data_IF_712736930470
#
_entry.id   IF_712736930470
#
_cell.length_a   1.000
_cell.length_b   1.000
_cell.length_c   1.000
_cell.angle_alpha   90.00
_cell.angle_beta   90.00
_cell.angle_gamma   90.00
#
_symmetry.space_group_name_H-M   'P 1'
#
loop_
_entity.id
_entity.type
_entity.pdbx_description
1 polymer ?
#
# COMPACT_ATOMS: atom_id res chain seq x y z
N UNK A 1 -3.03 13.04 -16.03
CA UNK A 1 -4.47 13.27 -15.41
C UNK A 1 -5.63 13.19 -16.61
N UNK A 2 -6.31 12.47 -15.91
CA UNK A 2 -7.41 11.98 -17.19
C UNK A 2 -8.99 12.47 -16.57
N UNK A 3 -9.05 13.76 -17.61
CA UNK A 3 -10.72 14.74 -16.81
C UNK A 3 -11.25 13.54 -16.47
N UNK A 4 -12.77 13.07 -15.71
CA UNK A 4 -13.70 12.61 -15.60
C UNK A 4 -14.85 13.59 -16.84
N UNK A 5 -14.95 12.80 -17.75
CA UNK A 5 -16.36 12.87 -18.54
C UNK A 5 -17.49 13.64 -17.82
N UNK A 6 -18.17 14.27 -17.89
CA UNK A 6 -19.68 15.00 -16.87
C UNK A 6 -20.54 13.92 -16.54
N UNK A 7 -21.27 12.95 -16.86
CA UNK A 7 -21.48 11.90 -16.79
C UNK A 7 -21.14 10.88 -15.72
N UNK A 8 -19.68 11.67 -15.21
CA UNK A 8 -19.00 10.93 -14.22
C UNK A 8 -19.55 11.26 -12.62
N UNK A 9 -19.96 12.92 -13.06
CA UNK A 9 -20.25 13.40 -11.74
C UNK A 9 -21.40 13.12 -10.70
N UNK A 10 -22.56 12.24 -11.15
CA UNK A 10 -23.64 11.32 -10.26
C UNK A 10 -22.93 10.36 -9.49
N UNK A 11 -22.19 9.78 -10.76
CA UNK A 11 -21.47 8.40 -10.29
C UNK A 11 -20.49 8.96 -9.20
N UNK A 12 -19.50 9.51 -9.39
CA UNK A 12 -18.66 10.08 -8.28
C UNK A 12 -19.32 10.95 -7.16
N UNK A 13 -21.27 11.55 -7.35
CA UNK A 13 -21.36 11.45 -5.60
C UNK A 13 -21.77 10.53 -5.03
N UNK A 14 -22.27 9.56 -5.51
CA UNK A 14 -22.72 8.29 -5.52
C UNK A 14 -21.83 7.74 -4.46
N UNK A 15 -20.75 7.53 -5.24
CA UNK A 15 -19.11 6.90 -4.50
C UNK A 15 -18.89 7.34 -3.19
N UNK A 16 -18.93 8.78 -3.07
CA UNK A 16 -18.85 9.67 -2.00
C UNK A 16 -19.79 9.89 -0.81
N UNK A 17 -20.95 8.31 -1.26
CA UNK A 17 -22.38 8.30 -0.01
C UNK A 17 -23.01 10.05 -0.16
N UNK A 18 -22.84 10.75 -1.07
CA UNK A 18 -23.31 11.92 -0.64
C UNK A 18 -24.26 12.44 -1.47
N UNK A 19 -25.38 12.69 -0.70
CA UNK A 19 -26.51 13.54 -1.03
C UNK A 19 -26.02 15.13 -2.09
N UNK A 20 -27.18 15.37 -2.66
CA UNK A 20 -26.73 16.28 -3.91
C UNK A 20 -26.27 18.01 -2.88
N UNK A 21 -27.41 17.96 -1.62
CA UNK A 21 -27.24 19.27 -0.91
C UNK A 21 -26.08 18.89 0.36
N UNK A 22 -25.52 17.48 0.85
CA UNK A 22 -23.76 17.53 0.93
C UNK A 22 -22.93 17.77 -0.03
N UNK A 23 -22.87 17.24 -1.53
CA UNK A 23 -22.17 17.65 -2.11
C UNK A 23 -21.99 19.11 -2.45
N UNK A 24 -23.25 19.96 -2.69
CA UNK A 24 -23.17 21.16 -2.60
C UNK A 24 -22.51 22.60 -1.86
N UNK A 25 -22.51 21.95 -0.30
CA UNK A 25 -22.46 22.56 0.82
C UNK A 25 -20.72 21.84 0.98
N UNK A 26 -20.09 20.70 0.54
CA UNK A 26 -18.71 20.57 0.49
C UNK A 26 -17.71 21.16 -0.68
N UNK A 27 -18.48 21.31 -1.87
CA UNK A 27 -17.89 21.76 -2.92
C UNK A 27 -18.12 23.61 -2.81
N UNK A 28 -19.06 23.94 -2.29
CA UNK A 28 -19.16 25.65 -2.52
C UNK A 28 -20.01 25.74 -3.52
N UNK A 29 -20.38 24.74 -4.20
CA UNK A 29 -21.49 24.73 -5.36
C UNK A 29 -23.29 24.81 -5.23
N UNK A 30 -23.76 25.47 -5.72
CA UNK A 30 -25.35 25.26 -6.01
C UNK A 30 -25.86 24.16 -5.96
N UNK A 31 -27.06 23.60 -5.36
CA UNK A 31 -27.58 22.17 -5.54
C UNK A 31 -28.12 22.70 -6.81
N UNK A 32 -28.83 23.46 -7.04
CA UNK A 32 -29.00 23.96 -8.33
C UNK A 32 -28.65 23.19 -9.72
N UNK A 33 -27.28 23.73 -9.89
CA UNK A 33 -25.96 24.03 -10.08
C UNK A 33 -25.77 22.47 -10.81
N UNK A 34 -25.69 21.43 -9.81
CA UNK A 34 -24.66 19.97 -9.84
C UNK A 34 -25.74 19.34 -10.12
N UNK A 35 -27.41 19.66 -9.70
CA UNK A 35 -28.52 18.75 -9.89
C UNK A 35 -28.50 18.66 -12.02
N UNK A 36 -28.42 20.24 -12.79
CA UNK A 36 -28.68 20.26 -13.67
C UNK A 36 -27.25 19.90 -14.55
N UNK A 37 -26.47 19.97 -13.89
CA UNK A 37 -25.28 18.87 -14.53
C UNK A 37 -25.36 17.68 -14.47
N UNK A 38 -25.97 16.88 -13.53
CA UNK A 38 -26.10 15.30 -13.47
C UNK A 38 -27.31 15.06 -14.42
N UNK A 39 -27.90 15.66 -14.37
CA UNK A 39 -29.17 15.53 -15.53
C UNK A 39 -29.02 15.88 -16.97
N UNK A 40 -27.94 16.29 -17.38
CA UNK A 40 -27.22 16.81 -18.72
C UNK A 40 -27.83 17.50 -19.02
N UNK A 41 -28.37 18.84 -18.38
CA UNK A 41 -29.07 19.89 -18.31
C UNK A 41 -28.16 21.44 -19.00
N UNK A 42 -27.31 21.31 -18.30
CA UNK A 42 -26.04 21.82 -18.52
C UNK A 42 -24.68 20.97 -19.54
N UNK A 43 -24.88 21.19 -20.85
CA UNK A 43 -23.95 20.21 -21.50
C UNK A 43 -22.51 20.54 -21.45
N UNK A 44 -21.73 21.83 -21.04
CA UNK A 44 -20.74 22.45 -21.60
C UNK A 44 -20.27 22.78 -19.94
N UNK A 45 -20.26 22.46 -18.69
CA UNK A 45 -20.18 23.12 -17.25
C UNK A 45 -18.75 23.80 -16.94
N UNK A 46 -18.62 24.53 -16.61
CA UNK A 46 -17.15 25.76 -16.04
C UNK A 46 -16.65 24.41 -15.23
N UNK A 47 -15.07 24.05 -16.27
CA UNK A 47 -13.64 23.26 -16.16
C UNK A 47 -13.65 23.51 -14.19
N UNK A 48 -13.52 24.66 -13.99
CA UNK A 48 -12.93 24.92 -12.63
C UNK A 48 -14.33 24.54 -11.50
N UNK A 49 -15.60 24.39 -11.79
CA UNK A 49 -16.65 23.83 -11.28
C UNK A 49 -16.36 22.32 -11.22
N UNK A 50 -16.37 21.72 -11.97
CA UNK A 50 -15.96 20.20 -11.87
C UNK A 50 -14.83 20.18 -11.18
N UNK A 51 -13.43 20.66 -11.54
CA UNK A 51 -12.08 20.76 -11.25
C UNK A 51 -12.59 19.92 -9.42
N UNK A 52 -13.75 21.39 -8.68
CA UNK A 52 -13.60 21.31 -7.15
C UNK A 52 -14.55 19.86 -6.86
N UNK A 53 -15.41 19.46 -7.90
CA UNK A 53 -16.28 18.45 -7.34
C UNK A 53 -15.02 17.01 -7.22
N UNK A 54 -14.00 16.82 -8.37
CA UNK A 54 -12.97 16.35 -8.65
C UNK A 54 -12.05 16.24 -7.50
N UNK A 55 -11.55 17.30 -7.50
CA UNK A 55 -10.54 17.31 -6.36
C UNK A 55 -11.33 17.34 -4.56
N UNK A 56 -12.34 17.66 -4.34
CA UNK A 56 -13.37 16.91 -3.25
C UNK A 56 -13.14 15.30 -3.36
N UNK A 57 -13.52 14.35 -4.54
CA UNK A 57 -13.39 13.37 -4.46
C UNK A 57 -12.46 12.40 -4.40
N UNK A 58 -10.88 13.06 -4.48
CA UNK A 58 -9.63 12.83 -4.74
C UNK A 58 -9.91 13.07 -3.39
N UNK A 59 -10.05 13.83 -2.45
CA UNK A 59 -9.36 14.24 -1.02
C UNK A 59 -10.22 13.01 -0.06
N UNK A 60 -11.39 13.19 -0.55
CA UNK A 60 -12.49 11.93 0.73
C UNK A 60 -11.78 10.95 0.20
N UNK A 61 -11.48 10.26 -1.42
CA UNK A 61 -10.80 9.03 -1.37
C UNK A 61 -9.04 8.68 -1.00
N UNK A 62 -8.40 9.58 -0.89
CA UNK A 62 -7.51 9.49 0.17
C UNK A 62 -7.36 9.64 1.57
N UNK A 63 -8.77 10.44 2.03
CA UNK A 63 -8.67 10.14 3.35
C UNK A 63 -8.98 8.74 3.96
N UNK A 64 -9.80 8.10 3.35
CA UNK A 64 -10.64 6.88 3.33
C UNK A 64 -9.27 5.45 3.17
N UNK A 65 -8.08 6.25 2.74
CA UNK A 65 -7.53 5.05 2.00
C UNK A 65 -6.05 4.69 2.87
N UNK A 66 -6.29 3.22 2.74
CA UNK A 66 -5.04 2.87 3.81
C UNK A 66 -3.29 3.32 3.24
N UNK A 67 -2.98 3.77 4.06
CA UNK A 67 -1.58 3.60 4.32
C UNK A 67 -0.48 2.80 4.58
N UNK A 68 0.19 2.90 3.88
CA UNK A 68 1.66 1.84 4.70
C UNK A 68 1.67 1.52 5.76
N UNK A 69 1.63 2.02 6.87
CA UNK A 69 1.77 1.79 8.30
C UNK A 69 0.24 1.01 8.83
N UNK A 70 -1.21 1.08 8.48
CA UNK A 70 -2.27 0.40 7.89
C UNK A 70 -1.92 -1.18 8.20
N UNK A 71 -1.00 -1.45 7.44
CA UNK A 71 -0.85 -2.81 6.39
C UNK A 71 0.34 -3.58 6.26
N UNK A 72 1.69 -2.56 7.30
CA UNK A 72 2.63 -3.19 7.18
C UNK A 72 3.09 -3.82 8.11
N UNK A 73 3.86 -5.27 8.28
CA UNK A 73 4.26 -5.84 9.43
C UNK A 73 5.24 -5.23 10.63
N UNK A 74 4.73 -4.99 11.39
CA UNK A 74 5.33 -4.00 12.22
C UNK A 74 6.53 -4.16 12.61
N UNK A 75 7.76 -3.58 13.37
CA UNK A 75 8.80 -3.90 13.45
C UNK A 75 9.28 -4.92 14.71
N UNK A 76 8.57 -5.17 15.72
CA UNK A 76 8.19 -5.57 16.84
C UNK A 76 7.96 -7.18 15.93
N UNK A 77 6.98 -7.42 15.08
CA UNK A 77 7.07 -8.70 14.87
C UNK A 77 7.74 -9.16 13.45
N UNK A 78 8.62 -7.87 12.28
CA UNK A 78 9.50 -8.02 11.71
C UNK A 78 10.74 -9.13 11.82
N UNK A 79 11.09 -10.18 11.11
CA UNK A 79 12.07 -10.87 11.40
C UNK A 79 13.32 -10.25 10.89
N UNK A 80 14.17 -9.90 10.92
CA UNK A 80 15.60 -9.42 10.58
C UNK A 80 16.86 -10.13 11.44
N UNK A 81 18.04 -9.63 10.78
CA UNK A 81 19.43 -10.43 10.84
C UNK A 81 20.20 -8.99 11.18
N UNK A 82 21.27 -9.55 11.55
CA UNK A 82 22.60 -7.66 11.86
C UNK A 82 23.99 -8.79 11.13
N UNK A 83 24.61 -7.30 10.59
CA UNK A 83 25.48 -7.39 9.91
C UNK A 83 26.38 -8.71 10.99
N UNK A 84 27.19 -10.22 10.77
CA UNK A 84 28.11 -10.74 11.63
C UNK A 84 27.29 -11.61 12.20
N UNK A 85 25.80 -11.76 11.72
CA UNK A 85 24.94 -13.11 12.37
C UNK A 85 25.16 -14.07 11.28
N UNK A 86 25.13 -15.10 11.68
CA UNK A 86 25.52 -16.95 10.51
C UNK A 86 24.61 -16.57 9.21
N UNK A 87 25.03 -16.97 8.32
CA UNK A 87 24.22 -17.37 7.44
C UNK A 87 22.77 -18.59 7.55
N UNK A 88 23.73 -19.45 8.28
CA UNK A 88 22.59 -20.49 9.39
C UNK A 88 21.44 -19.84 9.71
N UNK A 89 21.65 -18.66 10.70
CA UNK A 89 20.21 -17.96 11.22
C UNK A 89 19.41 -17.30 10.39
N UNK A 90 19.95 -16.97 9.19
CA UNK A 90 19.14 -16.28 8.48
C UNK A 90 18.07 -17.49 7.83
N UNK A 91 18.76 -18.77 7.27
CA UNK A 91 18.10 -19.86 7.00
C UNK A 91 17.15 -20.35 7.53
N UNK A 92 17.25 -20.30 8.73
CA UNK A 92 16.46 -20.81 9.93
C UNK A 92 14.96 -20.31 9.86
N UNK A 93 15.52 -18.31 10.58
CA UNK A 93 14.35 -17.47 10.04
C UNK A 93 13.31 -17.93 8.97
N UNK A 94 14.20 -17.70 7.66
CA UNK A 94 13.53 -17.79 6.33
C UNK A 94 12.62 -19.64 6.49
N UNK A 95 13.09 -20.56 6.88
CA UNK A 95 12.08 -22.02 7.23
C UNK A 95 11.12 -21.47 8.33
N UNK A 96 11.17 -21.38 9.35
CA UNK A 96 10.66 -20.77 10.35
C UNK A 96 9.08 -20.00 10.14
N UNK A 97 9.54 -19.58 9.45
CA UNK A 97 8.59 -17.98 8.99
C UNK A 97 8.11 -18.18 7.49
N UNK A 98 8.45 -19.07 6.75
CA UNK A 98 8.24 -19.31 5.22
C UNK A 98 7.97 -17.92 4.74
N UNK A 99 9.14 -17.52 4.52
CA UNK A 99 9.89 -15.94 4.09
C UNK A 99 10.87 -16.12 3.01
N UNK A 100 11.30 -15.64 1.95
CA UNK A 100 12.29 -15.97 0.85
C UNK A 100 13.21 -14.91 1.26
N UNK A 101 13.25 -14.07 2.15
CA UNK A 101 14.24 -12.86 2.44
C UNK A 101 14.09 -12.23 3.31
N UNK A 102 14.85 -11.76 3.80
CA UNK A 102 15.29 -11.49 5.64
C UNK A 102 16.29 -9.74 5.20
N UNK A 103 15.43 -8.76 6.19
CA UNK A 103 16.32 -7.36 6.33
C UNK A 103 17.26 -7.33 7.01
N UNK A 104 18.69 -7.16 6.35
CA UNK A 104 19.69 -7.48 7.43
C UNK A 104 20.58 -5.33 7.83
N UNK A 105 20.33 -5.17 9.20
CA UNK A 105 20.68 -4.38 9.83
C UNK A 105 22.10 -4.26 10.20
N UNK A 106 22.93 -3.40 9.81
CA UNK A 106 23.89 -2.39 10.61
C UNK A 106 23.49 -1.08 11.72
N UNK A 107 23.46 -1.22 12.92
CA UNK A 107 23.33 -0.60 13.96
C UNK A 107 21.53 -0.31 13.51
N UNK A 108 21.11 0.61 13.24
CA UNK A 108 19.51 0.93 12.93
C UNK A 108 19.59 1.17 11.73
N UNK A 109 20.42 0.90 10.38
CA UNK A 109 20.30 1.21 9.65
C UNK A 109 19.82 -0.09 8.71
N UNK A 110 18.86 -0.68 8.26
CA UNK A 110 18.88 -1.37 6.85
C UNK A 110 20.25 -1.40 5.81
N UNK A 111 21.02 -2.58 5.61
CA UNK A 111 22.04 -2.15 4.62
C UNK A 111 21.82 -3.02 3.32
N UNK A 112 20.76 -3.95 3.27
CA UNK A 112 20.39 -5.19 2.70
C UNK A 112 19.37 -6.09 2.74
N UNK A 113 19.33 -6.79 2.03
CA UNK A 113 18.53 -8.44 1.67
C UNK A 113 19.21 -8.96 1.65
N UNK A 114 19.41 -10.38 2.40
CA UNK A 114 19.54 -11.85 2.60
C UNK A 114 18.63 -12.31 1.75
N UNK A 115 18.78 -13.33 0.50
CA UNK A 115 17.35 -14.02 0.02
C UNK A 115 17.82 -15.33 -0.10
N UNK A 116 17.01 -15.74 -0.15
CA UNK A 116 16.95 -17.36 -0.69
C UNK A 116 17.64 -18.21 -1.64
N UNK A 117 18.02 -17.34 -2.66
CA UNK A 117 18.80 -17.24 -3.26
C UNK A 117 20.31 -17.27 -2.92
N UNK A 118 20.54 -16.61 -2.30
CA UNK A 118 21.77 -16.40 -1.61
C UNK A 118 22.11 -17.62 -0.59
N UNK A 119 21.26 -17.81 -0.05
CA UNK A 119 21.56 -19.06 1.02
C UNK A 119 21.87 -20.42 -0.26
N UNK A 120 20.66 -20.29 -1.01
CA UNK A 120 20.73 -21.79 -1.50
C UNK A 120 22.26 -21.90 -2.09
N UNK A 121 22.81 -20.80 -2.70
CA UNK A 121 24.17 -20.91 -3.47
C UNK A 121 25.33 -21.70 -2.29
N UNK A 122 25.10 -21.73 -1.11
CA UNK A 122 25.83 -22.31 0.08
C UNK A 122 25.62 -23.96 -0.08
N UNK A 123 24.76 -24.15 -0.95
CA UNK A 123 24.29 -26.04 -0.91
C UNK A 123 25.28 -26.54 -1.38
N UNK A 124 25.36 -27.46 -0.50
CA UNK A 124 26.77 -28.74 -0.69
C UNK A 124 28.01 -28.04 -0.17
N UNK A 125 27.85 -27.01 0.34
CA UNK A 125 28.75 -26.47 1.31
C UNK A 125 28.98 -26.24 2.69
N UNK A 126 30.36 -26.24 3.47
CA UNK A 126 30.03 -26.13 5.03
C UNK A 126 30.05 -24.72 5.67
N UNK A 127 28.88 -24.45 6.15
CA UNK A 127 28.33 -22.87 5.77
C UNK A 127 28.50 -22.70 7.41
N UNK A 128 29.57 -23.63 8.32
CA UNK A 128 29.29 -23.40 9.66
C UNK A 128 30.65 -22.43 10.00
N UNK A 129 30.17 -21.13 10.57
CA UNK A 129 30.38 -20.04 10.91
C UNK A 129 30.68 -19.21 9.98
N UNK A 130 30.11 -19.72 8.55
CA UNK A 130 29.98 -18.33 7.55
C UNK A 130 28.86 -16.86 8.17
N UNK A 131 29.91 -15.93 8.47
CA UNK A 131 28.98 -15.16 8.96
C UNK A 131 28.49 -14.03 7.59
N UNK A 132 27.22 -13.61 7.68
CA UNK A 132 26.70 -12.52 6.67
C UNK A 132 27.22 -11.20 6.52
N UNK A 133 28.20 -10.99 5.50
CA UNK A 133 28.35 -9.52 5.58
C UNK A 133 27.91 -8.68 4.34
N UNK A 134 28.18 -7.55 4.16
CA UNK A 134 27.56 -6.40 3.12
C UNK A 134 27.61 -7.27 1.15
N UNK A 135 28.86 -7.37 1.24
CA UNK A 135 29.03 -7.71 -0.31
C UNK A 135 28.07 -9.40 -0.51
N UNK A 136 27.63 -9.86 0.63
CA UNK A 136 26.38 -10.78 0.05
C UNK A 136 25.26 -10.43 -0.48
N UNK A 137 24.71 -9.35 0.05
CA UNK A 137 23.53 -8.74 0.74
C UNK A 137 22.90 -8.11 -0.99
N UNK A 138 21.32 -8.38 -1.38
CA UNK A 138 21.16 -7.68 -2.12
C UNK A 138 20.47 -6.38 -1.79
N UNK A 139 20.14 -4.89 -2.32
CA UNK A 139 19.96 -3.76 -2.13
C UNK A 139 19.17 -3.43 -1.48
N UNK A 140 18.94 -3.05 -0.17
CA UNK A 140 18.29 -2.32 0.91
C UNK A 140 16.76 -1.89 -0.03
N UNK A 141 15.63 -2.43 0.38
CA UNK A 141 14.81 -1.92 0.23
C UNK A 141 14.05 -0.40 0.18
N UNK A 142 13.47 0.53 -0.69
CA UNK A 142 13.22 1.96 -0.67
C UNK A 142 12.39 1.59 0.60
N UNK A 143 12.21 2.93 1.54
CA UNK A 143 11.71 3.66 2.58
C UNK A 143 10.66 4.36 1.87
N UNK A 144 9.61 3.96 2.77
CA UNK A 144 8.25 4.83 2.48
C UNK A 144 7.59 5.76 3.48
N UNK A 145 7.05 6.56 3.85
CA UNK A 145 6.34 6.93 5.05
C UNK A 145 5.68 6.30 5.45
N UNK A 146 4.74 6.25 6.99
CA UNK A 146 4.33 5.13 7.12
C UNK A 146 2.49 6.19 6.59
N UNK A 147 2.66 7.23 6.32
CA UNK A 147 1.37 8.01 6.00
C UNK A 147 0.81 7.75 4.22
N UNK A 148 2.44 7.01 3.45
CA UNK A 148 2.06 6.67 1.94
C UNK A 148 0.81 5.91 1.23
N UNK A 149 0.26 6.61 0.59
CA UNK A 149 -1.62 5.99 0.26
C UNK A 149 -0.88 4.52 -0.60
N UNK A 150 -1.61 3.40 0.15
CA UNK A 150 -1.39 2.20 -0.31
C UNK A 150 -1.17 1.83 -1.88
N UNK A 151 -2.36 2.74 -2.82
CA UNK A 151 -1.80 2.96 -4.26
C UNK A 151 -0.93 3.52 -4.64
N UNK A 152 -0.34 4.20 -4.08
CA UNK A 152 1.05 5.03 -4.42
C UNK A 152 2.03 3.45 -4.04
N UNK A 153 2.09 2.87 -3.61
CA UNK A 153 3.31 1.75 -3.02
C UNK A 153 3.05 0.65 -4.25
N UNK A 154 2.27 0.63 -5.54
CA UNK A 154 1.37 -0.18 -6.34
C UNK A 154 3.18 -0.43 -7.65
N UNK A 155 3.39 1.37 -7.61
CA UNK A 155 4.69 1.23 -8.77
C UNK A 155 6.14 0.71 -8.17
N UNK A 156 6.25 1.26 -6.81
CA UNK A 156 7.22 0.60 -6.21
C UNK A 156 7.72 -0.91 -6.27
N UNK A 157 6.53 -1.46 -5.74
CA UNK A 157 6.54 -2.87 -5.66
C UNK A 157 6.53 -3.49 -6.85
N UNK A 158 6.32 -2.79 -7.70
CA UNK A 158 6.32 -3.33 -9.24
C UNK A 158 7.85 -3.49 -9.58
N UNK A 159 8.68 -3.07 -8.99
CA UNK A 159 10.19 -3.69 -9.17
C UNK A 159 10.58 -3.81 -7.71
N UNK A 160 10.38 -3.42 -6.51
CA UNK A 160 10.64 -4.24 -5.21
C UNK A 160 9.95 -5.32 -5.06
N UNK A 161 10.25 -6.24 -4.26
CA UNK A 161 9.72 -7.13 -3.72
C UNK A 161 9.09 -6.92 -1.84
N UNK A 162 9.59 -5.92 -1.72
CA UNK A 162 9.58 -5.20 0.09
C UNK A 162 9.85 -3.67 -0.46
N UNK A 163 9.33 -3.09 0.58
CA UNK A 163 9.55 -1.48 1.17
C UNK A 163 9.31 -1.30 2.58
N UNK A 164 10.38 -1.07 3.39
CA UNK A 164 10.55 -0.62 4.81
C UNK A 164 9.46 0.86 4.86
N UNK A 165 8.93 0.72 5.79
CA UNK A 165 8.11 1.79 6.24
C UNK A 165 8.64 2.32 7.22
N UNK A 166 9.05 3.78 7.38
CA UNK A 166 9.55 4.56 8.38
C UNK A 166 8.29 5.68 8.97
N UNK A 167 8.76 5.94 10.39
CA UNK A 167 8.03 7.27 10.85
C UNK A 167 8.84 7.56 11.57
N UNK A 168 8.96 9.28 11.19
CA UNK A 168 10.29 9.79 11.90
C UNK A 168 11.80 9.35 11.64
N UNK A 169 11.79 9.61 10.68
CA UNK A 169 13.17 8.56 10.52
C UNK A 169 13.42 6.95 11.22
N UNK A 170 12.66 6.87 11.72
CA UNK A 170 12.78 5.12 12.70
C UNK A 170 12.03 4.22 11.80
N UNK A 171 12.52 2.90 11.55
CA UNK A 171 11.55 1.71 11.08
C UNK A 171 10.53 1.70 11.61
N UNK A 172 9.66 1.55 11.02
CA UNK A 172 8.11 1.18 11.83
C UNK A 172 7.97 -0.45 11.29
N UNK A 173 7.92 -0.88 10.04
CA UNK A 173 7.83 -2.09 9.59
C UNK A 173 8.05 -2.00 8.38
N UNK A 174 8.11 -3.57 7.89
CA UNK A 174 8.05 -4.45 6.57
C UNK A 174 7.00 -4.43 5.72
N UNK A 175 6.64 -3.73 4.61
CA UNK A 175 5.60 -4.45 3.52
C UNK A 175 5.98 -5.22 2.27
N UNK A 176 5.58 -6.49 2.22
CA UNK A 176 5.61 -6.64 0.94
C UNK A 176 4.80 -6.79 -0.36
N UNK A 177 4.96 -6.87 -0.81
CA UNK A 177 4.09 -7.36 -2.43
C UNK A 177 2.81 -8.19 -1.78
N UNK A 178 2.94 -8.90 -1.38
CA UNK A 178 1.66 -10.32 -0.89
C UNK A 178 0.78 -9.25 0.21
N UNK A 179 1.46 -8.22 1.32
CA UNK A 179 0.31 -7.44 1.86
C UNK A 179 -0.78 -6.99 1.15
N UNK A 180 0.05 -6.20 -0.33
CA UNK A 180 -1.07 -5.40 -1.28
C UNK A 180 -2.21 -6.91 -1.07
N UNK A 181 -2.22 -7.92 -1.85
CA UNK A 181 -3.34 -9.13 -2.01
C UNK A 181 -4.20 -9.48 -1.33
N UNK A 182 -3.80 -9.10 0.12
CA UNK A 182 -4.71 -9.06 1.17
C UNK A 182 -6.13 -8.19 1.14
N UNK A 183 -5.75 -6.97 0.58
CA UNK A 183 -6.80 -5.99 0.41
C UNK A 183 -7.49 -6.26 -0.79
N UNK A 184 -7.49 -7.24 -1.62
CA UNK A 184 -8.16 -7.53 -2.59
C UNK A 184 -9.45 -8.55 -1.98
N UNK A 185 -9.00 -9.66 -1.27
CA UNK A 185 -9.85 -10.39 0.06
C UNK A 185 -11.09 -9.38 1.11
N UNK A 186 -10.26 -8.53 0.94
CA UNK A 186 -11.22 -7.61 2.03
C UNK A 186 -12.61 -7.14 1.72
N UNK A 187 -12.15 -6.42 0.47
CA UNK A 187 -13.28 -5.57 -0.05
C UNK A 187 -14.69 -6.33 -0.36
N UNK A 188 -14.65 -7.12 -0.47
CA UNK A 188 -16.06 -8.43 -0.87
C UNK A 188 -17.03 -8.14 0.50
N UNK A 189 -18.17 -7.81 0.31
CA UNK A 189 -19.22 -7.80 0.91
C UNK A 189 -19.62 -9.17 1.32
N UNK A 190 -19.71 -9.30 2.55
CA UNK A 190 -20.15 -10.89 3.06
C UNK A 190 -21.32 -10.79 2.22
N UNK A 191 -21.71 -11.92 1.15
CA UNK A 191 -23.05 -11.91 0.59
C UNK A 191 -23.94 -12.63 1.49
N UNK A 192 -24.90 -11.75 2.16
CA UNK A 192 -25.78 -12.24 2.78
C UNK A 192 -26.35 -13.33 2.18
N UNK A 193 -26.48 -14.55 3.21
CA UNK A 193 -26.91 -16.04 2.31
C UNK A 193 -28.23 -15.38 2.85
N UNK A 194 -29.41 -15.07 1.19
CA UNK A 194 -30.73 -15.20 1.63
C UNK A 194 -31.34 -16.58 1.83
N UNK A 195 -31.89 -16.81 3.05
CA UNK A 195 -32.51 -17.83 3.68
C UNK A 195 -33.97 -18.10 2.41
N UNK A 196 -33.65 -18.96 1.89
CA UNK A 196 -35.31 -18.74 0.97
C UNK A 196 -36.02 -19.53 1.80
N UNK A 197 -36.98 -18.74 2.73
CA UNK A 197 -37.99 -19.61 3.44
C UNK A 197 -39.44 -19.97 2.45
N UNK A 198 -38.74 -21.39 2.32
CA UNK A 198 -40.40 -22.47 2.19
C UNK A 198 -41.60 -22.01 2.40
#
# INVERSE_FOLDING_TARGET
>A
MVLPEIDDIKYIRKKMDLSLRKLAKKSGLSVSWISQVESGGIKDPSYLKIKKIFDLYEFEKSGNERTAGDICVPEKDMKSCKIGSSVESANKIMIEKDISQVPVFEKNVCVGMITDKIITSFVGSDVSGVKIVEEMLEIAPPRVDVKTPVRSLKRTLDYFDYVLVEKNGYIFGILARHDLMKLLNEGKPKRKKYHKRN
#
